data_IF_101616278705
#
_entry.id   IF_101616278705
#
_cell.length_a   1.000
_cell.length_b   1.000
_cell.length_c   1.000
_cell.angle_alpha   90.00
_cell.angle_beta   90.00
_cell.angle_gamma   90.00
#
_symmetry.space_group_name_H-M   'P 1'
#
loop_
_entity.id
_entity.type
_entity.pdbx_description
1 polymer ?
#
# COMPACT_ATOMS: atom_id res chain seq x y z
N UNK A 1 -34.34 15.88 -2.49
CA UNK A 1 -33.67 16.82 -0.76
C UNK A 1 -33.14 15.47 -0.50
N UNK A 2 -31.88 14.67 -0.56
CA UNK A 2 -31.38 14.31 0.41
C UNK A 2 -30.23 14.47 1.23
N UNK A 3 -30.43 14.74 2.08
CA UNK A 3 -29.43 15.02 3.23
C UNK A 3 -28.26 13.98 3.53
N UNK A 4 -26.77 15.03 3.34
CA UNK A 4 -26.02 14.07 3.64
C UNK A 4 -25.25 15.08 4.94
N UNK A 5 -25.05 14.58 5.99
CA UNK A 5 -24.75 15.27 7.07
C UNK A 5 -23.13 15.18 7.08
N UNK A 6 -22.31 16.10 6.50
CA UNK A 6 -21.34 16.67 6.55
C UNK A 6 -20.12 16.11 5.93
N UNK A 7 -19.75 16.20 4.94
CA UNK A 7 -19.35 15.79 3.59
C UNK A 7 -18.19 16.64 4.22
N UNK A 8 -17.50 15.66 4.93
CA UNK A 8 -15.81 16.50 5.34
C UNK A 8 -15.18 16.94 4.46
N UNK A 9 -14.62 18.03 3.83
CA UNK A 9 -13.86 18.51 2.74
C UNK A 9 -12.60 17.47 3.04
N UNK A 10 -11.99 17.11 2.15
CA UNK A 10 -11.13 16.14 1.38
C UNK A 10 -9.92 16.82 0.67
N UNK A 11 -8.89 16.91 1.12
CA UNK A 11 -7.74 17.64 -0.32
C UNK A 11 -7.58 17.05 -1.48
N UNK A 12 -7.55 17.54 -2.35
CA UNK A 12 -7.47 16.89 -3.76
C UNK A 12 -6.33 16.01 -3.64
N UNK A 13 -5.49 16.11 -3.09
CA UNK A 13 -4.36 14.88 -3.22
C UNK A 13 -4.89 13.75 -2.37
N UNK A 14 -5.92 13.96 -1.39
CA UNK A 14 -6.15 12.65 -0.64
C UNK A 14 -7.16 11.97 -1.91
N UNK A 15 -7.99 12.72 -2.12
CA UNK A 15 -9.68 12.14 -2.85
C UNK A 15 -8.81 11.67 -4.32
N UNK A 16 -7.91 12.07 -4.66
CA UNK A 16 -7.68 11.98 -6.22
C UNK A 16 -6.60 10.71 -6.10
N UNK A 17 -5.69 10.08 -5.14
CA UNK A 17 -4.90 9.47 -4.76
C UNK A 17 -5.12 7.97 -5.55
N UNK A 18 -4.41 7.84 -6.52
CA UNK A 18 -4.35 6.46 -7.23
C UNK A 18 -5.10 5.34 -6.89
N UNK A 19 -6.18 4.46 -7.04
CA UNK A 19 -6.65 3.59 -7.01
C UNK A 19 -6.00 1.86 -7.20
N UNK A 20 -5.69 1.41 -8.66
CA UNK A 20 -4.93 1.39 -9.57
C UNK A 20 -4.05 1.99 -9.91
N UNK A 21 -2.48 0.61 -10.72
CA UNK A 21 -1.51 0.98 -11.23
C UNK A 21 -1.78 1.66 -12.46
N UNK A 22 -3.18 1.83 -13.11
CA UNK A 22 -3.20 2.46 -14.04
C UNK A 22 -3.98 4.09 -14.37
N UNK A 23 -3.97 4.29 -12.47
CA UNK A 23 -3.76 5.88 -12.08
C UNK A 23 -2.98 6.16 -11.95
N UNK A 24 -1.99 5.13 -12.13
CA UNK A 24 -0.28 6.16 -11.13
C UNK A 24 -0.17 6.78 -12.98
N UNK A 25 0.01 8.36 -12.94
CA UNK A 25 0.36 9.03 -14.67
C UNK A 25 1.98 8.85 -14.54
N UNK A 26 2.12 8.57 -15.58
CA UNK A 26 4.17 8.49 -16.15
C UNK A 26 4.43 7.72 -15.66
N UNK A 27 3.77 6.22 -14.93
CA UNK A 27 4.65 5.22 -14.30
C UNK A 27 4.50 4.09 -14.73
N UNK A 28 3.74 3.46 -16.23
CA UNK A 28 3.03 2.86 -16.52
C UNK A 28 3.99 1.67 -16.63
N UNK A 29 5.45 1.87 -16.99
CA UNK A 29 6.56 0.75 -16.66
C UNK A 29 6.66 -0.25 -15.34
N UNK A 30 6.28 0.39 -14.30
CA UNK A 30 6.37 0.34 -13.36
C UNK A 30 5.15 -0.60 -12.89
N UNK A 31 4.26 0.37 -13.35
CA UNK A 31 2.61 -0.86 -12.85
C UNK A 31 2.50 -1.94 -13.67
N UNK A 32 3.21 -2.44 -14.43
CA UNK A 32 3.35 -3.55 -15.45
C UNK A 32 4.44 -4.45 -15.07
N UNK A 33 5.37 -4.24 -14.45
CA UNK A 33 6.29 -4.44 -13.69
C UNK A 33 5.94 -5.44 -12.55
N UNK A 34 5.06 -4.64 -11.77
CA UNK A 34 4.52 -5.44 -10.83
C UNK A 34 3.71 -6.14 -11.11
N UNK A 35 2.77 -6.14 -11.46
CA UNK A 35 1.84 -6.39 -12.24
C UNK A 35 2.19 -7.99 -12.79
N UNK A 36 2.81 -8.31 -13.63
CA UNK A 36 3.45 -9.43 -13.95
C UNK A 36 4.07 -10.36 -12.92
N UNK A 37 4.64 -9.46 -11.56
CA UNK A 37 5.42 -10.25 -10.63
C UNK A 37 4.32 -11.24 -9.76
N UNK A 38 2.97 -10.55 -9.90
CA UNK A 38 2.04 -10.42 -9.21
C UNK A 38 1.52 -11.87 -9.96
N UNK A 39 1.46 -11.57 -11.03
CA UNK A 39 0.60 -12.56 -12.18
C UNK A 39 1.70 -14.00 -11.99
N UNK A 40 2.89 -13.82 -12.48
CA UNK A 40 3.94 -14.83 -12.30
C UNK A 40 3.72 -15.20 -11.00
N UNK A 41 3.33 -15.15 -10.47
CA UNK A 41 3.57 -15.40 -8.78
C UNK A 41 4.93 -15.42 -7.90
N UNK A 42 5.67 -14.46 -9.03
CA UNK A 42 7.74 -14.11 -8.60
C UNK A 42 7.37 -12.93 -7.92
N UNK A 43 6.88 -12.88 -6.52
CA UNK A 43 6.69 -11.59 -5.86
C UNK A 43 7.71 -11.92 -4.89
N UNK A 44 8.72 -10.58 -4.94
CA UNK A 44 9.95 -10.21 -4.59
C UNK A 44 9.73 -10.26 -2.81
N UNK A 45 10.44 -10.59 -2.17
CA UNK A 45 10.38 -9.89 -0.58
C UNK A 45 10.72 -8.36 0.30
N UNK A 46 11.09 -7.78 -0.89
CA UNK A 46 11.45 -6.36 -0.87
C UNK A 46 11.08 -6.02 -1.92
N UNK A 47 10.42 -4.55 -1.64
CA UNK A 47 10.48 -3.84 -3.00
C UNK A 47 10.85 -2.58 -2.72
N UNK A 48 12.09 -2.00 -3.35
CA UNK A 48 12.25 -0.30 -3.04
C UNK A 48 11.51 0.80 -4.05
N UNK A 49 10.64 1.81 -3.79
CA UNK A 49 10.54 2.55 -4.87
C UNK A 49 11.06 4.17 -4.39
N UNK A 50 11.79 4.26 -5.53
CA UNK A 50 12.77 5.41 -5.39
C UNK A 50 12.19 6.60 -6.01
N UNK A 51 12.43 8.00 -5.58
CA UNK A 51 12.23 8.96 -6.55
C UNK A 51 11.92 10.12 -6.04
N UNK A 52 11.68 11.38 -6.37
CA UNK A 52 11.36 12.75 -5.84
C UNK A 52 9.87 12.66 -4.69
N UNK A 53 9.70 13.71 -4.10
CA UNK A 53 8.82 13.60 -3.05
C UNK A 53 7.40 14.12 -3.92
N UNK A 54 6.07 13.01 -4.01
CA UNK A 54 4.85 12.99 -4.40
C UNK A 54 4.85 12.62 -5.88
N UNK A 55 5.46 11.95 -6.30
CA UNK A 55 5.82 10.99 -7.61
C UNK A 55 4.80 9.62 -7.47
N UNK A 56 4.81 9.69 -6.06
CA UNK A 56 3.46 8.17 -5.89
C UNK A 56 4.32 6.91 -5.16
N UNK A 57 5.42 7.27 -4.69
CA UNK A 57 5.73 6.16 -4.02
C UNK A 57 5.13 5.07 -2.83
N UNK A 58 4.47 5.76 -2.27
CA UNK A 58 4.27 5.22 -1.13
C UNK A 58 2.27 4.73 -1.80
N UNK A 59 1.62 5.74 -2.69
CA UNK A 59 0.64 5.44 -3.58
C UNK A 59 0.59 3.62 -3.82
N UNK A 60 2.11 3.73 -4.77
CA UNK A 60 2.37 2.23 -5.37
C UNK A 60 2.38 1.09 -4.55
N UNK A 61 3.09 1.89 -3.62
CA UNK A 61 3.60 0.67 -2.51
C UNK A 61 2.00 0.60 -2.06
N UNK A 62 0.92 1.08 -1.70
CA UNK A 62 -0.41 0.83 -0.94
C UNK A 62 -1.63 0.13 -2.22
N UNK A 63 -1.01 0.20 -3.33
CA UNK A 63 -2.19 -0.65 -4.39
C UNK A 63 -1.17 -1.85 -4.37
N UNK A 64 0.11 -1.65 -4.58
CA UNK A 64 0.58 -2.96 -4.32
C UNK A 64 0.41 -4.18 -3.46
N UNK A 65 0.23 -3.48 -2.28
CA UNK A 65 -0.37 -4.37 -1.14
C UNK A 65 -1.71 -4.74 -1.15
N UNK A 66 -2.44 -3.89 -1.76
CA UNK A 66 -3.89 -4.43 -2.05
C UNK A 66 -4.10 -5.41 -2.84
N UNK A 67 -3.22 -5.45 -4.07
CA UNK A 67 -3.24 -6.59 -4.64
C UNK A 67 -2.84 -7.59 -4.09
N UNK A 68 -1.69 -8.13 -3.99
CA UNK A 68 -1.27 -9.24 -3.06
C UNK A 68 -2.26 -9.81 -1.80
N UNK A 69 -2.94 -8.82 -1.42
CA UNK A 69 -3.85 -9.18 -0.13
C UNK A 69 -5.64 -9.37 -0.73
N UNK A 70 -6.22 -8.78 -1.80
CA UNK A 70 -6.94 -8.92 -2.50
C UNK A 70 -8.18 -10.17 -2.51
N UNK A 71 -8.90 -10.86 -2.38
CA UNK A 71 -9.34 -11.62 -2.51
C UNK A 71 -9.94 -12.15 -4.07
N UNK A 72 -10.08 -10.88 -4.62
CA UNK A 72 -10.52 -10.61 -6.11
C UNK A 72 -10.04 -10.25 -6.11
N UNK A 73 -8.59 -10.36 -6.61
CA UNK A 73 -7.78 -9.69 -7.45
C UNK A 73 -7.78 -10.29 -8.83
N UNK A 74 -7.64 -9.50 -9.94
CA UNK A 74 -7.86 -10.20 -11.46
C UNK A 74 -6.60 -9.31 -12.17
N UNK A 75 -6.09 -10.19 -12.50
CA UNK A 75 -4.32 -9.81 -13.57
C UNK A 75 -3.53 -8.79 -12.61
N UNK A 76 -3.47 -8.95 -11.35
CA UNK A 76 -2.79 -8.29 -10.54
C UNK A 76 -3.24 -6.90 -10.68
N UNK A 77 -4.48 -6.81 -10.52
CA UNK A 77 -5.46 -5.37 -10.17
C UNK A 77 -6.14 -5.48 -9.44
N UNK A 78 -6.35 -4.78 -7.75
CA UNK A 78 -7.38 -4.98 -6.82
C UNK A 78 -8.17 -4.91 -7.16
N UNK A 79 -9.27 -5.21 -6.34
CA UNK A 79 -10.81 -4.67 -6.47
C UNK A 79 -11.27 -3.69 -5.75
N UNK A 80 -10.48 -2.99 -5.05
CA UNK A 80 -11.17 -2.04 -4.73
C UNK A 80 -12.21 -1.47 -3.87
N UNK A 81 -13.04 -2.84 -3.82
CA UNK A 81 -14.18 -2.85 -2.73
C UNK A 81 -14.71 -3.81 -1.75
N UNK A 82 -13.09 -4.59 -1.62
CA UNK A 82 -13.64 -5.39 -0.81
C UNK A 82 -12.89 -5.21 0.80
N UNK A 83 -13.20 -5.61 1.86
CA UNK A 83 -12.81 -4.98 3.15
C UNK A 83 -11.17 -4.88 2.94
N UNK A 84 -10.54 -5.45 3.09
CA UNK A 84 -9.32 -5.89 2.47
C UNK A 84 -8.52 -4.60 2.06
N UNK A 85 -8.91 -3.88 0.80
CA UNK A 85 -8.60 -2.92 -0.28
C UNK A 85 -9.23 -2.19 -0.16
N UNK A 86 -10.30 -1.72 0.93
CA UNK A 86 -10.72 -0.25 1.91
C UNK A 86 -10.36 -0.14 3.15
N UNK A 87 -9.53 -1.44 3.84
CA UNK A 87 -9.41 -1.24 5.12
C UNK A 87 -7.56 -0.31 4.43
N UNK A 88 -6.97 -1.09 3.59
CA UNK A 88 -5.29 -0.82 3.37
C UNK A 88 -5.46 0.21 2.82
N UNK A 89 -6.69 1.29 1.62
CA UNK A 89 -7.09 2.40 1.40
C UNK A 89 -6.50 3.88 2.56
N UNK A 90 -8.08 3.22 3.54
CA UNK A 90 -7.71 3.94 4.53
C UNK A 90 -6.05 3.88 5.51
N UNK A 91 -5.20 2.87 5.30
CA UNK A 91 -4.50 2.57 6.11
C UNK A 91 -4.63 2.58 7.41
N UNK A 92 -5.47 1.33 7.68
CA UNK A 92 -5.53 0.59 8.83
C UNK A 92 -5.63 -0.69 8.82
N UNK A 93 -5.26 -1.27 8.06
CA UNK A 93 -5.41 -2.68 8.02
C UNK A 93 -4.16 -3.66 8.93
N UNK A 94 -4.58 -4.58 9.26
CA UNK A 94 -3.73 -5.56 10.50
C UNK A 94 -2.52 -6.17 9.95
N UNK A 95 -2.56 -6.53 8.55
CA UNK A 95 -1.77 -7.16 7.89
C UNK A 95 -0.91 -6.49 7.25
N UNK A 96 -1.00 -4.95 6.75
CA UNK A 96 -0.54 -4.15 6.40
C UNK A 96 0.01 -2.88 7.48
N UNK A 97 1.08 -2.68 7.82
CA UNK A 97 1.72 -1.87 8.39
C UNK A 97 2.43 -0.53 7.47
N UNK A 98 1.98 0.73 8.03
CA UNK A 98 2.73 1.71 7.38
C UNK A 98 3.40 2.58 8.83
N UNK A 99 5.05 2.42 8.38
CA UNK A 99 5.53 3.08 9.36
C UNK A 99 6.83 4.24 8.68
N UNK A 100 6.02 5.42 9.06
CA UNK A 100 7.14 6.55 8.65
C UNK A 100 8.54 6.75 9.39
N UNK A 101 9.77 6.21 8.58
CA UNK A 101 10.76 6.00 8.83
C UNK A 101 11.26 7.41 9.56
N UNK A 102 10.97 8.51 8.86
CA UNK A 102 11.23 9.83 9.46
C UNK A 102 10.58 10.29 10.98
N UNK A 103 10.01 9.75 11.23
CA UNK A 103 9.31 9.69 12.60
C UNK A 103 9.72 8.24 13.51
N UNK A 104 10.51 7.35 13.12
CA UNK A 104 10.85 5.98 13.70
C UNK A 104 12.18 5.69 13.85
N UNK A 105 12.94 6.47 14.11
CA UNK A 105 14.47 6.24 13.61
C UNK A 105 14.91 5.44 14.77
N UNK A 106 14.36 5.46 15.52
CA UNK A 106 15.03 4.25 16.86
C UNK A 106 15.67 3.13 16.58
N UNK A 107 16.66 2.58 17.20
CA UNK A 107 17.15 1.03 16.75
C UNK A 107 15.95 0.62 17.55
N UNK A 108 15.15 0.80 19.04
CA UNK A 108 14.21 -0.40 19.60
C UNK A 108 13.32 0.01 18.72
N UNK A 109 12.91 0.56 17.57
CA UNK A 109 11.49 0.70 16.51
C UNK A 109 11.41 -0.66 15.84
N UNK A 110 12.95 -0.34 15.14
CA UNK A 110 13.74 -1.38 14.28
C UNK A 110 13.77 -3.15 14.99
N UNK A 111 13.95 -2.99 15.91
CA UNK A 111 13.99 -4.12 16.79
C UNK A 111 12.73 -4.54 17.03
N UNK A 112 11.76 -3.68 17.53
CA UNK A 112 10.19 -4.24 17.75
C UNK A 112 9.41 -4.33 16.58
N UNK A 113 10.04 -3.71 15.08
CA UNK A 113 9.20 -4.19 13.86
C UNK A 113 9.99 -5.58 13.53
N UNK A 114 11.24 -5.68 14.11
CA UNK A 114 11.75 -7.20 13.53
C UNK A 114 11.42 -8.64 14.65
N UNK A 115 10.87 -8.32 15.58
CA UNK A 115 10.52 -8.72 16.47
C UNK A 115 8.80 -9.78 15.80
N UNK A 116 8.12 -8.46 15.44
CA UNK A 116 6.79 -8.35 14.65
C UNK A 116 6.80 -9.09 13.54
N UNK A 117 7.50 -8.92 12.60
CA UNK A 117 7.70 -9.72 11.29
C UNK A 117 7.83 -11.44 11.63
N UNK A 118 7.66 -12.05 12.77
CA UNK A 118 7.83 -13.40 13.14
C UNK A 118 6.27 -13.86 13.05
N UNK A 119 5.48 -12.74 13.44
CA UNK A 119 3.75 -13.19 13.61
C UNK A 119 3.48 -13.25 11.92
N UNK A 120 2.62 -14.61 11.44
CA UNK A 120 1.79 -14.56 10.80
C UNK A 120 0.56 -13.35 10.50
N UNK A 121 0.07 -13.22 9.32
CA UNK A 121 -0.94 -12.25 9.06
C UNK A 121 -2.11 -13.18 9.58
N UNK A 122 -3.40 -12.08 9.84
CA UNK A 122 -4.05 -12.60 10.48
C UNK A 122 -5.05 -13.09 9.45
N UNK A 123 -5.38 -12.14 8.74
CA UNK A 123 -6.51 -12.51 7.36
C UNK A 123 -6.38 -12.66 5.97
N UNK A 124 -5.20 -11.94 5.79
CA UNK A 124 -4.57 -11.96 4.58
C UNK A 124 -3.84 -12.71 4.17
N UNK A 125 -2.96 -13.50 2.49
CA UNK A 125 -2.12 -13.90 2.59
C UNK A 125 -0.70 -13.37 2.72
N UNK A 126 -0.47 -12.22 2.77
CA UNK A 126 0.75 -12.02 2.98
C UNK A 126 0.57 -10.88 4.32
N UNK A 127 1.75 -10.39 5.02
CA UNK A 127 2.00 -9.38 6.25
C UNK A 127 2.81 -8.34 5.49
N UNK A 128 2.35 -7.26 4.94
CA UNK A 128 3.35 -6.29 4.51
C UNK A 128 3.75 -5.15 5.39
N UNK A 129 5.28 -4.61 5.23
CA UNK A 129 5.03 -3.62 5.78
C UNK A 129 5.91 -2.14 4.64
N UNK A 130 4.99 -1.33 4.96
CA UNK A 130 5.84 0.04 4.13
C UNK A 130 6.20 0.77 5.03
N UNK A 131 7.54 1.13 4.80
CA UNK A 131 8.36 1.98 5.23
C UNK A 131 8.60 3.16 4.22
N UNK A 132 7.84 3.96 4.58
CA UNK A 132 8.13 5.65 3.97
C UNK A 132 9.62 5.99 4.21
N UNK A 133 9.72 7.16 3.58
CA UNK A 133 11.26 7.75 3.76
C UNK A 133 12.28 6.79 4.86
N UNK A 134 12.47 5.51 3.96
CA UNK A 134 13.66 4.36 4.73
C UNK A 134 15.21 5.15 4.94
N UNK A 135 15.50 6.30 4.45
CA UNK A 135 16.78 6.95 4.20
C UNK A 135 17.10 7.71 5.18
N UNK A 136 16.22 8.09 6.26
CA UNK A 136 16.19 8.71 7.38
C UNK A 136 16.46 7.95 8.73
#
# INVERSE_FOLDING_TARGET
MVNDPKAHYTVLARRFRPQSFDDVVGQEHVGQAIRNAIRSGRVAHAYLFTGARGVGKTSTARIFAKALNCPHVQDGVPCNQCDVCERIGAGNDVDVLEIDGASNRGIDDIRQLRANVNVRSMRSPYKVYIIDEVHM
#
